data_IF_834533840435
#
_entry.id   IF_834533840435
#
_cell.length_a   1.000
_cell.length_b   1.000
_cell.length_c   1.000
_cell.angle_alpha   90.00
_cell.angle_beta   90.00
_cell.angle_gamma   90.00
#
_symmetry.space_group_name_H-M   'P 1'
#
loop_
_entity.id
_entity.type
_entity.pdbx_description
1 polymer ?
#
# COMPACT_ATOMS: atom_id res chain seq x y z
N UNK A 1 -2.27 28.19 -15.13
CA UNK A 1 -2.07 27.49 -15.99
C UNK A 1 -2.91 27.30 -17.33
N UNK A 2 -2.88 27.01 -18.65
CA UNK A 2 -3.97 27.13 -19.52
C UNK A 2 -4.56 26.42 -19.44
N UNK A 3 -5.88 26.09 -19.06
CA UNK A 3 -7.05 24.45 -19.74
C UNK A 3 -6.96 24.50 -20.68
N UNK A 4 -7.24 23.49 -20.82
CA UNK A 4 -7.40 23.14 -22.35
C UNK A 4 -9.18 22.07 -22.23
N UNK A 5 -9.43 21.98 -23.25
CA UNK A 5 -10.89 21.22 -23.09
C UNK A 5 -9.54 19.34 -23.59
N UNK A 6 -10.38 18.40 -22.82
CA UNK A 6 -10.19 16.94 -22.89
C UNK A 6 -10.59 16.63 -23.69
N UNK A 7 -10.55 15.47 -23.76
CA UNK A 7 -11.75 14.37 -24.67
C UNK A 7 -11.69 13.17 -23.66
N UNK A 8 -13.24 12.73 -23.21
CA UNK A 8 -13.43 11.32 -22.93
C UNK A 8 -15.53 10.95 -23.24
N UNK A 9 -15.36 9.89 -22.68
CA UNK A 9 -16.63 9.56 -22.29
C UNK A 9 -17.14 9.64 -21.16
N UNK A 10 -18.53 10.43 -21.01
CA UNK A 10 -19.20 10.77 -20.24
C UNK A 10 -20.83 9.91 -19.65
N UNK A 11 -20.85 9.66 -18.69
CA UNK A 11 -22.18 8.84 -18.05
C UNK A 11 -22.09 9.69 -16.95
N UNK A 12 -23.50 10.19 -16.48
CA UNK A 12 -24.32 10.26 -15.34
C UNK A 12 -24.83 9.85 -14.83
N UNK A 13 -25.05 10.11 -13.34
CA UNK A 13 -26.02 9.82 -12.65
C UNK A 13 -26.75 10.50 -11.38
N UNK A 14 -27.60 10.01 -10.31
CA UNK A 14 -28.27 10.69 -9.80
C UNK A 14 -28.05 9.52 -8.20
N UNK A 15 -27.59 10.04 -7.70
CA UNK A 15 -27.77 9.35 -5.61
C UNK A 15 -27.72 10.10 -4.74
N UNK A 16 -28.49 10.06 -4.12
CA UNK A 16 -29.31 11.15 -2.96
C UNK A 16 -29.04 11.94 -2.80
N UNK A 17 -29.55 12.19 -3.83
CA UNK A 17 -29.88 14.22 -4.27
C UNK A 17 -28.60 14.67 -5.22
N UNK A 18 -27.52 14.19 -5.00
CA UNK A 18 -25.99 14.71 -5.60
C UNK A 18 -26.22 14.13 -7.52
N UNK A 19 -25.72 14.70 -8.26
CA UNK A 19 -25.70 14.60 -9.34
C UNK A 19 -24.07 14.09 -9.21
N UNK A 20 -23.57 13.36 -9.86
CA UNK A 20 -22.21 12.16 -10.58
C UNK A 20 -21.95 12.31 -11.75
N UNK A 21 -21.26 12.72 -12.06
CA UNK A 21 -20.49 13.00 -13.53
C UNK A 21 -19.20 12.32 -13.76
N UNK A 22 -19.19 11.10 -14.23
CA UNK A 22 -17.88 10.13 -14.33
C UNK A 22 -17.39 10.38 -16.14
N UNK A 23 -16.89 10.99 -16.30
CA UNK A 23 -15.49 10.58 -17.42
C UNK A 23 -14.34 9.95 -17.36
N UNK A 24 -14.10 9.17 -18.35
CA UNK A 24 -13.43 7.90 -18.80
C UNK A 24 -12.84 8.47 -19.98
N UNK A 25 -11.35 7.73 -20.24
CA UNK A 25 -10.59 8.57 -21.08
C UNK A 25 -9.14 8.20 -21.47
N UNK A 26 -8.47 8.73 -22.50
CA UNK A 26 -6.86 8.69 -22.16
C UNK A 26 -6.27 9.98 -21.63
N UNK A 27 -5.59 10.85 -21.29
CA UNK A 27 -4.79 11.96 -20.91
C UNK A 27 -3.72 11.27 -21.47
N UNK A 28 -2.97 12.34 -22.06
CA UNK A 28 -1.91 12.75 -22.57
C UNK A 28 -0.07 12.64 -22.10
N UNK A 29 -0.04 12.51 -20.70
CA UNK A 29 1.01 12.61 -20.43
C UNK A 29 0.39 11.79 -18.54
N UNK A 30 1.17 11.21 -17.74
CA UNK A 30 1.09 11.31 -16.20
C UNK A 30 0.71 12.39 -15.68
N UNK A 31 0.79 13.37 -15.75
CA UNK A 31 0.91 14.62 -15.11
C UNK A 31 -0.24 15.49 -15.24
N UNK A 32 -0.71 15.26 -16.70
CA UNK A 32 -2.25 15.93 -16.50
C UNK A 32 -2.89 15.14 -15.72
N UNK A 33 -3.61 16.98 -15.40
CA UNK A 33 -4.46 16.95 -14.07
C UNK A 33 -6.16 16.50 -14.92
N UNK A 34 -6.68 15.74 -14.57
CA UNK A 34 -8.37 16.16 -15.40
C UNK A 34 -9.28 16.44 -14.42
N UNK A 35 -10.08 17.59 -14.50
CA UNK A 35 -10.99 18.37 -14.08
C UNK A 35 -12.29 18.16 -14.78
N UNK A 36 -13.23 18.13 -14.13
CA UNK A 36 -14.75 18.54 -14.25
C UNK A 36 -15.27 20.00 -14.13
N UNK A 37 -15.27 21.27 -14.59
CA UNK A 37 -15.35 22.47 -14.12
C UNK A 37 -16.63 22.75 -14.45
N UNK A 38 -17.28 23.69 -13.96
CA UNK A 38 -18.52 24.55 -14.32
C UNK A 38 -17.82 25.61 -15.06
N UNK A 39 -18.97 25.93 -16.36
CA UNK A 39 -18.59 27.06 -17.03
C UNK A 39 -19.30 28.03 -16.33
N UNK A 40 -18.52 29.64 -16.63
CA UNK A 40 -19.21 30.36 -16.22
C UNK A 40 -20.22 31.16 -16.62
N UNK A 41 -20.26 30.74 -17.33
CA UNK A 41 -22.38 30.80 -18.01
C UNK A 41 -23.10 31.00 -16.98
N UNK A 42 -23.50 32.13 -16.61
CA UNK A 42 -25.24 32.13 -16.11
C UNK A 42 -26.52 31.46 -16.68
N UNK A 43 -26.44 30.28 -17.19
CA UNK A 43 -27.52 29.52 -17.94
C UNK A 43 -27.82 28.24 -16.79
N UNK A 44 -28.86 27.88 -16.86
CA UNK A 44 -30.06 26.90 -16.87
C UNK A 44 -30.07 26.21 -17.87
N UNK A 45 -29.79 24.69 -17.50
CA UNK A 45 -29.18 24.06 -16.03
C UNK A 45 -27.63 24.57 -16.69
N UNK A 46 -26.84 24.45 -15.40
CA UNK A 46 -25.35 24.84 -15.49
C UNK A 46 -24.83 23.28 -16.65
N UNK A 47 -23.66 23.97 -17.73
CA UNK A 47 -22.95 23.37 -18.21
C UNK A 47 -21.77 23.53 -17.80
N UNK A 48 -21.08 22.30 -17.91
CA UNK A 48 -19.80 21.96 -17.37
C UNK A 48 -18.33 21.60 -18.68
N UNK A 49 -17.48 21.06 -18.30
CA UNK A 49 -15.97 21.89 -19.05
C UNK A 49 -15.26 20.33 -18.39
N UNK A 50 -14.64 19.55 -19.42
CA UNK A 50 -14.23 18.20 -19.36
C UNK A 50 -12.73 19.43 -19.48
N UNK A 51 -11.66 19.53 -18.53
CA UNK A 51 -10.26 20.54 -18.48
C UNK A 51 -9.17 19.14 -18.70
N UNK A 52 -8.21 19.51 -19.04
CA UNK A 52 -6.96 18.83 -19.11
C UNK A 52 -6.06 20.04 -18.96
N UNK A 53 -4.88 20.14 -17.52
CA UNK A 53 -4.16 21.05 -16.80
C UNK A 53 -2.73 20.22 -16.93
N UNK A 54 -1.79 20.50 -17.57
CA UNK A 54 -0.93 19.92 -17.87
C UNK A 54 1.01 20.39 -17.28
N UNK A 55 1.81 20.62 -16.54
CA UNK A 55 2.56 20.97 -15.76
C UNK A 55 3.62 20.66 -16.58
N UNK A 56 4.60 21.85 -17.29
CA UNK A 56 6.00 21.49 -17.40
C UNK A 56 6.59 20.49 -18.34
N UNK A 57 8.00 20.06 -17.75
CA UNK A 57 8.25 18.91 -18.47
C UNK A 57 7.55 17.58 -18.25
N UNK A 58 7.07 17.14 -19.10
CA UNK A 58 6.17 15.96 -19.48
C UNK A 58 7.07 14.79 -19.99
N UNK A 59 6.45 13.59 -19.25
CA UNK A 59 6.57 11.91 -19.97
C UNK A 59 5.39 12.02 -20.99
N UNK A 60 5.87 11.86 -22.23
CA UNK A 60 4.76 11.48 -23.16
C UNK A 60 4.09 10.06 -22.93
N UNK A 61 3.76 9.71 -22.18
CA UNK A 61 2.80 8.43 -22.03
C UNK A 61 1.76 8.50 -21.88
N UNK A 62 0.89 8.37 -22.62
CA UNK A 62 -0.40 8.26 -22.53
C UNK A 62 -1.10 7.29 -21.69
N UNK A 63 -1.65 7.82 -20.95
CA UNK A 63 -2.44 7.24 -19.69
C UNK A 63 -3.75 7.19 -19.80
N UNK A 64 -4.90 6.23 -18.85
CA UNK A 64 -6.08 6.11 -18.98
C UNK A 64 -6.45 6.92 -17.68
N UNK A 65 -7.92 7.65 -18.04
CA UNK A 65 -8.13 8.37 -16.77
C UNK A 65 -9.56 7.99 -16.36
N UNK A 66 -10.31 8.05 -14.96
CA UNK A 66 -11.61 7.91 -14.32
C UNK A 66 -11.93 8.68 -13.42
N UNK A 67 -12.95 9.65 -13.78
CA UNK A 67 -13.17 10.43 -12.55
C UNK A 67 -14.45 10.40 -12.38
N UNK A 68 -14.62 10.81 -11.53
CA UNK A 68 -15.74 11.42 -10.80
C UNK A 68 -16.00 12.55 -10.19
N UNK A 69 -17.32 13.33 -10.87
CA UNK A 69 -16.94 14.49 -9.99
C UNK A 69 -18.53 14.68 -9.55
N UNK A 70 -19.12 14.64 -8.27
CA UNK A 70 -19.94 15.06 -7.23
C UNK A 70 -20.16 16.54 -7.58
N UNK A 71 -21.47 16.82 -7.89
CA UNK A 71 -22.45 18.10 -8.05
C UNK A 71 -23.39 18.22 -7.03
N UNK A 72 -23.56 18.68 -5.90
CA UNK A 72 -24.28 18.61 -4.83
C UNK A 72 -25.50 19.26 -5.05
N UNK A 73 -25.48 21.00 -6.06
CA UNK A 73 -25.83 21.40 -5.94
C UNK A 73 -27.05 21.57 -7.29
N UNK A 74 -27.06 20.64 -8.19
CA UNK A 74 -27.18 20.03 -9.70
C UNK A 74 -28.98 20.27 -9.93
N UNK A 75 -29.85 20.86 -10.16
CA UNK A 75 -31.38 20.84 -10.36
C UNK A 75 -31.85 19.94 -10.07
N UNK A 76 -32.45 18.77 -8.87
CA UNK A 76 -32.87 17.87 -9.29
C UNK A 76 -34.42 17.25 -10.23
N UNK A 77 -34.91 18.07 -10.72
CA UNK A 77 -36.06 17.83 -11.96
C UNK A 77 -35.37 18.09 -13.45
N UNK A 78 -33.86 18.37 -13.75
CA UNK A 78 -33.28 18.23 -15.07
C UNK A 78 -32.43 16.50 -15.03
N UNK A 79 -32.94 16.31 -16.22
CA UNK A 79 -32.70 14.95 -16.88
C UNK A 79 -31.54 14.87 -17.52
N UNK A 80 -30.49 15.63 -17.38
CA UNK A 80 -29.59 15.35 -18.56
C UNK A 80 -28.52 16.50 -17.79
N UNK A 81 -27.39 16.55 -17.92
CA UNK A 81 -26.26 17.16 -18.20
C UNK A 81 -25.10 17.43 -19.54
N UNK A 82 -24.99 18.91 -19.55
CA UNK A 82 -24.40 19.06 -20.46
C UNK A 82 -22.83 19.35 -20.35
N UNK A 83 -22.11 18.90 -21.06
CA UNK A 83 -20.62 18.80 -20.78
C UNK A 83 -20.01 19.22 -21.84
N UNK A 84 -18.94 20.19 -22.23
CA UNK A 84 -18.22 20.83 -23.02
C UNK A 84 -16.95 19.77 -23.27
N UNK A 85 -16.37 19.28 -24.28
CA UNK A 85 -14.91 18.49 -24.65
C UNK A 85 -14.42 18.88 -25.93
N UNK A 86 -13.35 18.12 -25.98
CA UNK A 86 -12.41 18.56 -27.34
C UNK A 86 -13.28 18.22 -28.50
N UNK A 87 -14.31 17.53 -28.03
CA UNK A 87 -14.82 17.26 -29.68
C UNK A 87 -16.63 17.84 -29.97
N UNK A 88 -16.63 18.85 -29.11
CA UNK A 88 -18.06 19.95 -28.65
C UNK A 88 -18.99 19.44 -27.62
N UNK A 89 -20.36 19.97 -27.89
CA UNK A 89 -21.00 19.88 -26.47
C UNK A 89 -21.80 18.58 -26.88
N UNK A 90 -21.79 17.95 -25.51
CA UNK A 90 -22.18 16.62 -25.28
C UNK A 90 -23.69 16.83 -24.48
N UNK A 91 -24.56 16.17 -24.79
CA UNK A 91 -25.65 16.28 -23.91
C UNK A 91 -25.70 14.48 -22.96
N UNK A 92 -25.52 14.39 -22.13
CA UNK A 92 -25.76 13.16 -21.03
C UNK A 92 -27.13 13.11 -20.31
N UNK A 93 -27.22 12.07 -20.81
CA UNK A 93 -29.00 11.64 -19.49
C UNK A 93 -28.36 11.27 -18.36
N UNK A 94 -29.24 11.93 -17.63
CA UNK A 94 -28.83 11.51 -15.90
C UNK A 94 -29.58 10.46 -15.30
N UNK A 95 -29.23 9.09 -14.78
CA UNK A 95 -29.96 8.18 -14.32
C UNK A 95 -30.18 8.27 -13.28
N UNK A 96 -31.46 7.81 -12.84
CA UNK A 96 -31.44 7.96 -11.05
C UNK A 96 -31.20 7.06 -10.20
N UNK A 97 -30.17 6.63 -9.59
CA UNK A 97 -30.21 5.45 -9.02
C UNK A 97 -31.04 5.90 -7.72
N UNK A 98 -31.10 4.53 -6.90
CA UNK A 98 -31.59 4.41 -5.47
C UNK A 98 -30.68 5.35 -4.50
N UNK A 99 -31.38 5.53 -4.05
CA UNK A 99 -30.34 6.42 -2.72
C UNK A 99 -30.10 5.80 -1.91
N UNK A 100 -28.19 5.79 -1.13
CA UNK A 100 -27.52 5.10 -0.26
C UNK A 100 -28.25 4.94 0.72
N UNK A 101 -29.21 3.54 1.04
CA UNK A 101 -29.57 3.28 1.82
C UNK A 101 -28.17 3.26 3.12
N UNK A 102 -28.27 4.11 4.09
CA UNK A 102 -27.04 4.45 4.93
C UNK A 102 -26.95 2.62 5.36
N UNK A 103 -25.82 2.39 5.55
CA UNK A 103 -25.54 0.61 5.53
C UNK A 103 -26.81 -0.33 5.23
N UNK A 104 -26.12 -0.18 3.53
CA UNK A 104 -26.51 -1.53 2.86
C UNK A 104 -25.98 -2.51 3.29
N UNK A 105 -26.42 -3.64 4.03
CA UNK A 105 -25.42 -4.70 4.10
C UNK A 105 -25.19 -4.92 3.30
N UNK A 106 -23.96 -5.25 3.44
CA UNK A 106 -22.92 -5.65 2.49
C UNK A 106 -23.37 -7.53 2.51
N UNK A 107 -23.85 -7.66 1.06
CA UNK A 107 -24.23 -8.88 0.84
C UNK A 107 -22.46 -9.11 0.40
N UNK A 108 -21.06 -9.29 1.22
CA UNK A 108 -19.99 -10.31 0.41
C UNK A 108 -19.82 -11.35 -0.28
N UNK A 109 -21.11 -12.10 -0.78
CA UNK A 109 -21.27 -12.85 -1.52
C UNK A 109 -21.39 -11.88 -3.10
N UNK A 110 -21.95 -11.01 -2.67
CA UNK A 110 -21.87 -9.96 -4.37
C UNK A 110 -20.61 -9.94 -5.17
N UNK A 111 -20.42 -10.11 -6.21
CA UNK A 111 -19.73 -9.47 -7.10
C UNK A 111 -19.66 -8.02 -7.63
N UNK A 112 -19.07 -7.46 -6.35
CA UNK A 112 -19.26 -5.91 -6.55
C UNK A 112 -17.98 -4.88 -5.77
N UNK A 113 -17.05 -6.52 -5.50
CA UNK A 113 -15.94 -5.46 -4.68
C UNK A 113 -14.13 -5.76 -5.55
N UNK A 114 -14.01 -4.67 -5.39
CA UNK A 114 -12.67 -4.40 -5.97
C UNK A 114 -11.50 -3.88 -4.91
N UNK A 115 -10.45 -4.61 -5.49
CA UNK A 115 -9.51 -4.30 -4.30
C UNK A 115 -7.89 -2.80 -5.38
N UNK A 116 -7.86 -2.10 -4.64
CA UNK A 116 -7.01 -1.19 -4.53
C UNK A 116 -6.00 -1.10 -3.96
N UNK A 117 -4.70 -0.53 -4.61
CA UNK A 117 -3.34 -0.72 -4.11
C UNK A 117 -3.06 0.88 -4.39
N UNK A 118 -2.92 1.34 -2.98
CA UNK A 118 -2.28 2.59 -2.76
C UNK A 118 -0.53 2.96 -3.86
N UNK A 119 -0.44 3.85 -4.70
CA UNK A 119 0.94 4.04 -5.49
C UNK A 119 1.87 4.18 -4.33
N UNK A 120 2.75 3.47 -4.95
CA UNK A 120 3.94 3.47 -4.36
C UNK A 120 4.26 2.99 -2.80
N UNK A 121 3.36 2.19 -2.50
CA UNK A 121 3.18 1.26 -1.63
C UNK A 121 2.49 -0.31 -1.53
N UNK A 122 2.53 -1.03 -0.95
CA UNK A 122 2.10 -2.77 -1.23
C UNK A 122 0.60 -2.31 0.60
N UNK A 123 -0.24 -1.23 0.53
CA UNK A 123 -1.39 -1.17 1.32
C UNK A 123 -2.36 -1.26 0.05
N UNK A 124 -3.16 -1.64 0.76
CA UNK A 124 -4.40 -2.67 -0.27
C UNK A 124 -5.84 -2.08 0.15
N UNK A 125 -6.81 -1.47 -0.24
CA UNK A 125 -8.05 -1.31 0.14
C UNK A 125 -9.16 -1.94 -0.88
N UNK A 126 -10.33 -3.08 -0.50
CA UNK A 126 -11.48 -3.52 -0.88
C UNK A 126 -12.02 -2.52 -0.20
N UNK A 127 -12.50 -1.79 -1.36
CA UNK A 127 -13.99 -1.25 -1.52
C UNK A 127 -14.84 -1.59 -2.36
N UNK A 128 -16.04 -1.54 -2.53
CA UNK A 128 -16.90 -2.03 -3.39
C UNK A 128 -16.77 -1.05 -5.40
N UNK A 129 -17.23 -1.40 -6.29
CA UNK A 129 -16.75 -0.92 -7.28
C UNK A 129 -16.99 0.13 -7.57
N UNK A 130 -18.54 0.55 -7.15
CA UNK A 130 -18.90 2.22 -7.31
C UNK A 130 -18.43 3.07 -6.06
N UNK A 131 -17.70 2.38 -5.11
CA UNK A 131 -17.02 3.37 -4.39
C UNK A 131 -16.26 4.57 -4.86
N UNK A 132 -16.39 5.78 -4.52
CA UNK A 132 -15.48 6.78 -4.49
C UNK A 132 -14.09 6.52 -3.92
N UNK A 133 -12.79 6.63 -4.78
CA UNK A 133 -11.71 6.29 -4.02
C UNK A 133 -10.64 7.30 -4.75
N UNK A 134 -10.34 7.85 -3.09
CA UNK A 134 -8.93 9.03 -3.39
C UNK A 134 -7.94 8.71 -4.72
N UNK A 135 -7.57 9.61 -5.56
CA UNK A 135 -6.48 9.00 -6.54
C UNK A 135 -5.27 8.75 -5.87
N UNK A 136 -4.78 8.57 -5.11
CA UNK A 136 -3.72 7.93 -4.86
C UNK A 136 -3.88 6.40 -4.68
N UNK A 137 -4.64 5.46 -5.19
CA UNK A 137 -5.61 4.36 -5.04
C UNK A 137 -5.86 3.93 -6.49
N UNK A 138 -5.11 2.84 -6.95
CA UNK A 138 -5.49 2.35 -8.61
C UNK A 138 -6.36 0.96 -8.16
N UNK A 139 -6.76 0.30 -9.51
CA UNK A 139 -7.47 -0.56 -9.48
C UNK A 139 -6.44 -2.05 -9.43
N UNK A 140 -6.94 -3.09 -8.35
CA UNK A 140 -5.61 -4.24 -9.32
C UNK A 140 -6.40 -5.24 -9.15
N UNK A 141 -7.76 -5.79 -8.48
CA UNK A 141 -8.26 -6.81 -9.36
C UNK A 141 -9.86 -6.56 -8.56
N UNK A 142 -10.65 -7.64 -9.24
CA UNK A 142 -12.13 -7.56 -8.79
C UNK A 142 -12.44 -6.83 -10.42
N UNK A 143 -13.97 -6.29 -10.43
CA UNK A 143 -15.05 -6.56 -9.50
C UNK A 143 -15.16 -8.36 -9.20
N UNK A 144 -15.20 -8.49 -8.11
CA UNK A 144 -15.47 -9.88 -7.50
C UNK A 144 -16.09 -9.82 -5.85
N UNK A 145 -16.46 -10.89 -5.63
CA UNK A 145 -16.51 -11.13 -4.22
C UNK A 145 -15.82 -10.83 -2.81
N UNK A 146 -16.30 -10.52 -2.01
CA UNK A 146 -15.28 -10.06 -1.10
C UNK A 146 -14.73 -11.04 -0.13
N UNK A 147 -14.57 -12.36 -0.07
CA UNK A 147 -14.02 -13.52 0.17
C UNK A 147 -12.76 -13.73 -0.90
N UNK A 148 -12.96 -13.43 -2.07
CA UNK A 148 -11.75 -13.77 -3.09
C UNK A 148 -10.74 -12.36 -3.65
N UNK A 149 -11.44 -11.57 -3.05
CA UNK A 149 -11.15 -9.68 -2.95
C UNK A 149 -9.97 -9.92 -1.45
N UNK A 150 -10.15 -10.38 -0.58
CA UNK A 150 -9.63 -11.45 0.97
C UNK A 150 -8.69 -11.66 0.41
N UNK A 151 -8.87 -12.83 -0.32
CA UNK A 151 -7.88 -13.81 -1.20
C UNK A 151 -6.84 -13.09 -1.82
N UNK A 152 -7.38 -12.48 -2.41
CA UNK A 152 -5.95 -11.66 -3.56
C UNK A 152 -4.84 -10.95 -2.68
N UNK A 153 -5.83 -10.10 -1.74
CA UNK A 153 -4.88 -9.38 -0.66
C UNK A 153 -3.87 -9.86 0.44
N UNK A 154 -4.22 -11.14 0.88
CA UNK A 154 -3.67 -12.58 1.58
C UNK A 154 -2.83 -12.69 0.73
N UNK A 155 -3.23 -13.51 -0.65
CA UNK A 155 -1.88 -13.50 -1.41
C UNK A 155 -1.07 -12.60 -2.18
N UNK A 156 -0.88 -11.02 -1.89
CA UNK A 156 -0.40 -9.68 -2.54
C UNK A 156 0.09 -8.93 -1.44
N UNK A 157 -0.42 -9.30 -0.42
CA UNK A 157 0.40 -8.16 0.89
C UNK A 157 1.57 -9.39 0.72
N UNK A 158 2.49 -8.21 1.03
CA UNK A 158 4.01 -8.81 1.60
C UNK A 158 3.85 -9.29 3.14
N UNK A 159 3.96 -10.27 3.60
CA UNK A 159 4.18 -10.35 5.03
C UNK A 159 4.94 -9.08 6.05
N UNK A 160 4.16 -8.28 6.18
CA UNK A 160 4.70 -7.18 7.39
C UNK A 160 5.39 -7.88 8.44
N UNK A 161 6.83 -8.39 8.29
CA UNK A 161 7.66 -8.93 8.93
C UNK A 161 7.85 -7.57 10.34
N UNK A 162 7.28 -8.27 11.72
CA UNK A 162 7.06 -7.53 12.66
C UNK A 162 8.57 -6.66 12.79
N UNK A 163 8.83 -5.90 12.98
CA UNK A 163 9.76 -4.91 13.00
C UNK A 163 10.01 -4.81 14.86
N UNK A 164 11.07 -5.94 15.19
CA UNK A 164 11.58 -5.50 16.89
C UNK A 164 12.14 -4.08 17.37
N UNK A 165 11.59 -3.84 18.47
CA UNK A 165 12.80 -2.58 19.02
C UNK A 165 13.46 -3.11 19.46
N UNK A 166 15.38 -3.39 18.82
CA UNK A 166 16.05 -3.34 19.41
C UNK A 166 17.04 -2.48 20.28
N UNK A 167 16.99 -3.01 21.89
CA UNK A 167 17.72 -2.21 22.46
C UNK A 167 18.96 -1.81 22.46
N UNK A 168 19.03 -0.44 22.34
CA UNK A 168 20.29 0.23 22.04
C UNK A 168 21.64 -0.08 22.63
N UNK A 169 22.85 -0.69 21.66
CA UNK A 169 24.13 -0.91 22.62
C UNK A 169 23.79 -2.82 23.08
N UNK A 170 22.98 -3.42 22.66
CA UNK A 170 22.49 -4.74 23.39
C UNK A 170 23.07 -5.71 22.70
N UNK A 171 23.74 -5.27 21.45
CA UNK A 171 24.19 -6.18 20.58
C UNK A 171 26.13 -6.75 20.45
N UNK A 172 25.57 -7.82 20.85
CA UNK A 172 27.46 -8.16 20.78
C UNK A 172 27.61 -9.21 20.66
N UNK A 173 28.82 -10.02 19.85
CA UNK A 173 28.84 -10.73 19.07
C UNK A 173 30.47 -11.34 19.32
N UNK A 174 30.55 -12.30 19.67
CA UNK A 174 32.48 -12.91 19.90
C UNK A 174 32.53 -14.05 19.46
N UNK A 175 33.52 -14.60 19.02
CA UNK A 175 34.57 -15.84 18.76
C UNK A 175 34.78 -16.50 19.99
N UNK A 176 34.03 -17.36 20.66
CA UNK A 176 34.96 -18.14 21.67
C UNK A 176 35.92 -19.36 20.81
N UNK A 177 36.88 -19.56 21.12
CA UNK A 177 38.26 -20.08 21.13
C UNK A 177 38.39 -21.21 21.87
N UNK A 178 38.14 -22.26 22.41
CA UNK A 178 38.61 -22.99 23.30
C UNK A 178 39.94 -23.97 22.81
N UNK A 179 40.92 -23.57 23.69
CA UNK A 179 41.45 -24.24 23.48
C UNK A 179 41.65 -25.97 23.76
N UNK A 180 41.70 -26.39 22.68
CA UNK A 180 41.96 -28.26 22.87
C UNK A 180 41.42 -28.68 21.29
N UNK A 181 41.17 -30.24 21.06
CA UNK A 181 40.92 -30.39 20.28
C UNK A 181 39.03 -30.49 20.45
N UNK A 182 38.47 -29.43 20.15
CA UNK A 182 37.09 -29.69 20.44
C UNK A 182 36.76 -28.76 19.16
N UNK A 183 35.46 -28.86 18.97
CA UNK A 183 34.35 -28.53 17.67
C UNK A 183 34.93 -27.42 16.97
N UNK A 184 36.08 -26.65 17.05
CA UNK A 184 36.49 -25.89 16.40
C UNK A 184 35.79 -24.29 17.22
N UNK A 185 36.30 -22.56 16.44
CA UNK A 185 35.93 -21.71 16.84
C UNK A 185 34.26 -21.73 16.88
N UNK A 186 33.70 -20.93 17.88
CA UNK A 186 32.15 -21.10 17.87
C UNK A 186 31.92 -19.46 18.07
N UNK A 187 30.71 -19.33 16.96
CA UNK A 187 30.60 -17.53 17.25
C UNK A 187 29.28 -17.80 18.47
N UNK A 188 28.76 -17.09 18.79
CA UNK A 188 27.79 -16.11 19.53
C UNK A 188 27.73 -14.92 19.40
N UNK A 189 26.32 -14.48 19.12
CA UNK A 189 25.83 -13.63 19.59
C UNK A 189 24.69 -13.54 20.60
N UNK A 190 24.65 -12.01 20.83
CA UNK A 190 23.68 -11.78 21.85
C UNK A 190 22.99 -10.44 21.21
N UNK A 191 21.53 -10.39 21.78
CA UNK A 191 20.74 -8.99 21.99
C UNK A 191 19.61 -9.08 22.32
N UNK A 192 19.16 -8.01 22.59
CA UNK A 192 18.15 -7.65 23.42
C UNK A 192 17.18 -7.25 22.53
N UNK A 193 16.00 -7.62 22.54
CA UNK A 193 15.03 -6.88 21.59
C UNK A 193 13.72 -6.65 22.70
N UNK A 194 12.47 -5.92 22.43
CA UNK A 194 11.29 -5.19 23.44
C UNK A 194 10.18 -6.15 22.31
N UNK A 195 9.50 -7.57 22.72
CA UNK A 195 8.71 -8.15 21.82
C UNK A 195 7.14 -8.41 23.09
N UNK A 196 6.22 -8.48 22.43
CA UNK A 196 4.72 -8.84 22.63
C UNK A 196 5.43 -10.23 23.41
N UNK A 197 4.47 -10.22 23.99
CA UNK A 197 4.72 -11.40 25.37
C UNK A 197 4.21 -12.66 24.52
N UNK A 198 3.14 -12.77 23.76
CA UNK A 198 2.15 -13.72 22.86
C UNK A 198 3.29 -14.20 21.85
N UNK A 199 4.98 -13.24 21.00
CA UNK A 199 5.38 -13.50 19.98
C UNK A 199 6.42 -14.75 20.54
N UNK A 200 6.04 -15.34 19.48
CA UNK A 200 7.72 -16.80 19.35
C UNK A 200 7.94 -16.06 18.71
N UNK A 201 9.77 -15.71 19.31
CA UNK A 201 10.32 -14.75 17.72
C UNK A 201 11.98 -15.43 18.46
N UNK A 202 12.56 -15.64 17.27
CA UNK A 202 13.84 -16.70 17.17
C UNK A 202 15.03 -15.73 16.56
N UNK A 203 16.45 -15.61 17.01
CA UNK A 203 17.43 -15.63 16.40
C UNK A 203 18.31 -16.49 15.10
N UNK A 204 17.98 -16.30 14.11
CA UNK A 204 18.15 -17.24 12.89
C UNK A 204 19.07 -16.81 12.12
N UNK A 205 20.06 -17.52 10.92
CA UNK A 205 21.02 -16.84 10.17
C UNK A 205 19.49 -15.91 9.04
N UNK A 206 20.46 -15.24 8.46
CA UNK A 206 20.01 -14.75 7.02
C UNK A 206 20.62 -15.11 5.70
N UNK A 207 19.94 -15.30 4.34
CA UNK A 207 20.60 -15.60 3.25
C UNK A 207 21.21 -14.39 3.44
N UNK A 208 22.56 -14.57 2.87
CA UNK A 208 23.61 -13.49 2.15
C UNK A 208 23.11 -12.98 1.10
N UNK A 209 22.48 -11.77 0.99
CA UNK A 209 22.40 -10.65 0.47
C UNK A 209 23.84 -10.07 -0.59
N UNK A 210 24.50 -10.83 -1.47
CA UNK A 210 25.83 -10.62 -1.14
C UNK A 210 26.17 -9.30 -1.53
N UNK A 211 27.64 -9.27 -0.89
CA UNK A 211 28.68 -8.26 -0.92
C UNK A 211 30.42 -9.15 -0.04
N UNK A 212 30.01 -9.16 1.04
CA UNK A 212 30.97 -9.64 1.99
C UNK A 212 30.57 -10.89 2.54
N UNK A 213 31.57 -11.98 2.52
CA UNK A 213 31.28 -13.13 2.91
C UNK A 213 31.67 -12.84 4.74
N UNK A 214 32.79 -12.32 4.68
CA UNK A 214 33.01 -11.58 6.43
C UNK A 214 31.69 -10.99 7.32
N UNK A 215 31.03 -10.84 6.70
CA UNK A 215 29.62 -10.49 7.48
C UNK A 215 28.11 -11.80 7.64
N UNK A 216 28.30 -11.98 9.03
CA UNK A 216 27.49 -12.95 9.51
C UNK A 216 25.92 -11.90 9.41
N UNK A 217 25.03 -12.38 8.62
CA UNK A 217 23.78 -11.28 8.42
C UNK A 217 23.20 -12.19 9.49
N UNK A 218 21.85 -12.01 10.34
CA UNK A 218 21.05 -12.44 11.64
C UNK A 218 19.98 -11.79 11.00
N UNK A 219 18.80 -12.63 11.60
CA UNK A 219 17.14 -11.64 11.57
C UNK A 219 16.71 -12.45 12.45
N UNK A 220 15.21 -11.58 12.75
CA UNK A 220 14.35 -12.41 13.89
C UNK A 220 13.43 -13.17 12.65
N UNK A 221 12.80 -14.32 13.06
CA UNK A 221 11.97 -15.29 12.75
C UNK A 221 11.20 -14.92 13.47
N UNK A 222 10.10 -14.38 13.42
CA UNK A 222 8.64 -14.11 13.97
C UNK A 222 7.26 -15.10 13.89
N UNK A 223 6.95 -16.20 15.02
CA UNK A 223 5.76 -16.50 14.55
C UNK A 223 4.78 -16.09 15.50
N UNK A 224 3.91 -15.19 15.00
CA UNK A 224 2.79 -14.67 15.83
C UNK A 224 1.97 -15.46 16.35
N UNK A 225 1.33 -15.05 17.14
CA UNK A 225 -0.04 -16.06 17.95
C UNK A 225 -1.25 -16.00 17.07
N UNK A 226 -1.70 -17.06 17.13
CA UNK A 226 -3.07 -17.60 16.25
C UNK A 226 -4.42 -17.15 17.18
N UNK A 227 -5.03 -16.05 16.74
CA UNK A 227 -6.48 -15.46 17.72
C UNK A 227 -6.73 -13.95 17.31
N UNK A 228 -7.90 -13.67 17.49
CA UNK A 228 -8.50 -12.59 17.98
C UNK A 228 -7.71 -11.53 19.21
N UNK A 229 -7.44 -12.11 19.46
CA UNK A 229 -6.65 -11.07 20.87
C UNK A 229 -5.14 -11.65 20.92
N UNK A 230 -4.66 -10.71 20.63
CA UNK A 230 -3.19 -10.06 21.06
C UNK A 230 -2.86 -9.48 22.29
N UNK A 231 -2.01 -9.89 23.12
CA UNK A 231 -1.90 -9.10 24.90
C UNK A 231 -1.62 -7.44 24.34
N UNK A 232 -1.15 -7.00 23.89
CA UNK A 232 -0.14 -5.71 23.65
C UNK A 232 0.60 -5.67 24.13
N UNK A 233 0.95 -6.59 25.11
CA UNK A 233 2.02 -6.46 26.54
C UNK A 233 3.81 -6.03 26.13
N UNK A 234 4.11 -5.53 26.53
CA UNK A 234 5.67 -5.47 25.67
C UNK A 234 6.74 -5.67 26.71
N UNK A 235 7.57 -6.43 26.47
CA UNK A 235 8.55 -7.02 27.39
C UNK A 235 9.93 -7.23 26.45
N UNK A 236 11.03 -6.88 27.48
CA UNK A 236 11.96 -7.06 26.98
C UNK A 236 12.52 -8.69 26.95
N UNK A 237 13.26 -9.28 25.61
CA UNK A 237 13.95 -10.44 26.08
C UNK A 237 15.44 -10.43 25.00
N UNK A 238 15.94 -10.99 25.83
CA UNK A 238 17.50 -11.46 24.73
C UNK A 238 17.40 -13.04 24.37
N UNK A 239 17.98 -12.76 23.25
CA UNK A 239 17.99 -13.75 22.07
C UNK A 239 19.50 -13.95 21.93
N UNK A 240 19.80 -14.90 21.53
CA UNK A 240 21.11 -16.25 21.31
C UNK A 240 21.06 -16.71 20.11
N UNK A 241 22.09 -16.00 19.11
CA UNK A 241 22.20 -17.18 18.09
C UNK A 241 23.85 -17.75 18.11
N UNK A 242 24.29 -19.34 17.87
CA UNK A 242 25.18 -19.83 18.38
C UNK A 242 25.77 -20.39 17.28
N UNK A 243 26.84 -20.80 16.07
CA UNK A 243 27.26 -21.69 15.08
C UNK A 243 28.82 -22.21 15.64
N UNK A 244 28.73 -23.28 15.06
CA UNK A 244 29.63 -24.36 15.81
C UNK A 244 29.83 -25.40 15.08
N UNK A 245 30.93 -25.66 14.80
CA UNK A 245 32.23 -24.29 14.37
C UNK A 245 31.72 -23.51 13.16
N UNK A 246 32.11 -22.16 13.44
CA UNK A 246 31.85 -20.69 13.03
C UNK A 246 32.11 -21.40 11.44
N UNK A 247 31.26 -20.91 10.36
CA UNK A 247 31.55 -21.10 9.20
C UNK A 247 32.83 -19.99 8.92
N UNK A 248 32.63 -19.28 8.84
CA UNK A 248 34.04 -17.94 8.41
C UNK A 248 34.94 -17.34 9.63
N UNK A 249 35.99 -16.63 9.70
CA UNK A 249 36.01 -15.70 10.67
C UNK A 249 35.29 -14.26 10.36
N UNK A 250 34.08 -14.48 10.69
CA UNK A 250 33.26 -13.07 10.53
C UNK A 250 34.18 -11.73 11.29
N UNK A 251 33.88 -11.01 10.77
CA UNK A 251 34.48 -9.52 11.73
C UNK A 251 33.16 -8.94 12.01
N UNK A 252 32.42 -9.15 11.87
CA UNK A 252 31.17 -7.97 11.66
C UNK A 252 29.31 -9.40 11.59
N UNK A 253 28.78 -8.74 12.79
CA UNK A 253 27.22 -9.32 12.90
C UNK A 253 26.87 -8.33 12.61
N UNK A 254 25.80 -8.65 11.54
CA UNK A 254 24.38 -7.52 10.99
C UNK A 254 23.24 -8.40 11.44
N UNK A 255 22.24 -7.59 12.33
CA UNK A 255 20.95 -7.85 11.89
C UNK A 255 19.71 -7.38 11.65
N UNK A 256 19.23 -7.86 10.51
CA UNK A 256 17.90 -7.04 9.49
C UNK A 256 16.90 -7.31 10.58
N UNK A 257 16.32 -5.94 10.37
CA UNK A 257 15.04 -5.87 11.61
C UNK A 257 14.08 -4.57 10.62
N UNK A 258 13.37 -5.25 8.86
CA UNK A 258 12.65 -4.83 8.50
C UNK A 258 12.56 -3.11 7.75
N UNK A 259 13.97 -2.28 8.07
CA UNK A 259 14.33 -1.26 7.83
C UNK A 259 15.25 -0.56 8.63
N UNK A 260 15.12 -1.18 10.15
CA UNK A 260 16.37 -0.75 10.94
C UNK A 260 17.07 -1.89 10.82
N UNK A 261 18.56 -1.63 11.32
CA UNK A 261 19.48 -2.68 11.61
C UNK A 261 20.46 -2.13 12.64
N UNK A 262 20.81 -3.60 13.03
CA UNK A 262 22.06 -3.43 14.10
C UNK A 262 23.36 -4.44 13.99
N UNK A 263 24.42 -3.36 14.05
CA UNK A 263 25.65 -4.24 13.44
C UNK A 263 26.74 -3.80 14.79
N UNK A 264 27.78 -5.02 14.98
CA UNK A 264 28.72 -4.72 15.72
C UNK A 264 29.90 -5.49 14.92
N UNK A 265 30.62 -5.14 15.62
CA UNK A 265 32.32 -6.06 15.51
C UNK A 265 32.06 -7.55 16.40
N UNK A 266 32.71 -8.60 15.39
CA UNK A 266 33.09 -9.70 16.11
C UNK A 266 34.45 -9.89 16.95
N UNK A 267 33.93 -9.64 18.81
CA UNK A 267 35.61 -9.46 19.33
C UNK A 267 35.81 -11.15 19.59
N UNK A 268 37.09 -11.44 19.36
CA UNK A 268 37.92 -12.49 19.62
C UNK A 268 38.18 -12.81 21.08
N UNK A 269 37.68 -13.93 21.97
CA UNK A 269 37.51 -14.46 23.37
C UNK A 269 38.66 -15.75 22.93
N UNK A 270 39.87 -15.91 23.64
CA UNK A 270 40.75 -16.86 23.79
C UNK A 270 40.70 -17.30 25.45
#
# INVERSE_FOLDING_TARGET
MPKEFGQGIFSAYRQDGVLHVVATGQKPTLQTKVTIDQLPFMIFPPEFALNFETDGITSPIVVPFDIDQAIPSYPKTVKFVIIVDKNGTHKIDIVDKPDSVGNATTDPTAANFVVYQQIGTDRYMIAKSDAIVPAIYFKVFGPDTYAKCQAYVAAHTKPVVPELDIVPGSLDAWIDRMPGPGPGPKLIVTVDAVVEVDWTVTLVSAVPQGINPLDKLLRFDIVLPTGPVHSNAMMKKSFRYEETPAQQNYTDVTIENGGSGASTKVKTVN
#
